data_IF_392159215795
#
_entry.id   IF_392159215795
#
_cell.length_a   1.000
_cell.length_b   1.000
_cell.length_c   1.000
_cell.angle_alpha   90.00
_cell.angle_beta   90.00
_cell.angle_gamma   90.00
#
_symmetry.space_group_name_H-M   'P 1'
#
loop_
_entity.id
_entity.type
_entity.pdbx_description
1 polymer ?
#
# COMPACT_ATOMS: atom_id res chain seq x y z
N UNK A 1 11.77 3.09 24.40
CA UNK A 1 10.91 2.81 24.70
C UNK A 1 11.14 3.59 25.84
N UNK A 2 10.33 4.67 26.44
CA UNK A 2 10.84 5.58 27.35
C UNK A 2 9.35 5.50 28.72
N UNK A 3 9.54 5.28 29.79
CA UNK A 3 9.00 5.22 31.45
C UNK A 3 8.63 6.58 31.86
N UNK A 4 7.96 6.93 32.08
CA UNK A 4 7.54 8.93 32.25
C UNK A 4 7.36 8.35 33.82
N UNK A 5 8.88 8.86 34.43
CA UNK A 5 8.88 8.67 35.73
C UNK A 5 7.30 9.67 36.83
N UNK A 6 6.87 10.33 36.21
CA UNK A 6 5.98 11.20 37.28
C UNK A 6 4.22 10.61 37.10
N UNK A 7 4.80 9.39 36.16
CA UNK A 7 3.47 8.68 35.95
C UNK A 7 3.64 7.61 36.13
N UNK A 8 3.10 6.99 36.85
CA UNK A 8 3.51 5.68 36.90
C UNK A 8 1.97 4.42 36.33
N UNK A 9 2.93 3.64 35.43
CA UNK A 9 2.31 2.88 34.69
C UNK A 9 2.57 2.88 33.22
N UNK A 10 2.92 4.75 32.65
CA UNK A 10 2.65 4.87 31.29
C UNK A 10 3.98 5.08 30.22
N UNK A 11 4.41 4.19 29.63
CA UNK A 11 5.46 4.52 28.52
C UNK A 11 4.92 5.19 27.12
N UNK A 12 6.22 5.68 26.79
CA UNK A 12 5.93 6.24 25.19
C UNK A 12 7.41 5.37 24.71
N UNK A 13 6.93 5.24 23.03
CA UNK A 13 7.79 4.40 22.64
C UNK A 13 7.46 5.31 21.51
N UNK A 14 8.72 5.78 20.71
CA UNK A 14 9.19 6.28 19.38
C UNK A 14 9.43 5.16 18.12
N UNK A 15 9.29 5.45 17.11
CA UNK A 15 9.39 4.40 15.91
C UNK A 15 9.65 5.25 14.69
N UNK A 16 11.01 5.30 14.03
CA UNK A 16 10.88 5.70 12.92
C UNK A 16 11.93 4.50 12.03
N UNK A 17 11.36 4.43 10.66
CA UNK A 17 11.96 3.59 10.06
C UNK A 17 11.98 4.37 8.23
N UNK A 18 13.10 3.56 7.39
CA UNK A 18 13.25 4.04 6.21
C UNK A 18 13.39 2.95 5.36
N UNK A 19 12.76 2.37 4.50
CA UNK A 19 12.41 1.52 3.42
C UNK A 19 13.19 2.11 2.03
N UNK A 20 14.16 1.86 1.73
CA UNK A 20 14.94 1.98 0.16
C UNK A 20 15.35 1.03 -0.93
N UNK A 21 14.33 1.02 -2.00
CA UNK A 21 14.72 0.19 -2.73
C UNK A 21 14.85 0.30 -4.27
N UNK A 22 16.10 0.23 -4.76
CA UNK A 22 16.76 0.36 -6.28
C UNK A 22 16.61 -0.70 -7.11
N UNK A 23 15.45 -0.60 -8.11
CA UNK A 23 15.52 -2.07 -8.87
C UNK A 23 15.88 -1.50 -10.55
N UNK A 24 16.73 -2.22 -10.92
CA UNK A 24 17.45 -1.91 -12.51
C UNK A 24 16.98 -3.22 -12.98
N UNK A 25 16.40 -3.41 -14.14
CA UNK A 25 15.27 -4.38 -14.92
C UNK A 25 16.47 -3.80 -16.24
N UNK A 26 17.09 -5.19 -16.74
CA UNK A 26 17.20 -4.96 -18.45
C UNK A 26 16.77 -5.99 -18.51
N UNK A 27 16.18 -5.50 -20.16
CA UNK A 27 15.93 -6.65 -21.33
C UNK A 27 16.32 -6.84 -22.59
N UNK A 28 16.90 -7.96 -22.74
CA UNK A 28 17.71 -8.19 -24.00
C UNK A 28 16.53 -9.11 -24.89
N UNK A 29 15.97 -8.13 -25.99
CA UNK A 29 15.13 -9.07 -26.72
C UNK A 29 15.89 -9.41 -27.85
N UNK A 30 15.84 -10.78 -28.81
CA UNK A 30 16.47 -11.00 -30.06
C UNK A 30 15.47 -11.91 -30.88
N UNK A 31 15.13 -11.57 -31.93
CA UNK A 31 14.63 -12.78 -32.73
C UNK A 31 16.05 -13.71 -33.44
N UNK A 32 15.25 -14.35 -34.05
CA UNK A 32 15.57 -15.79 -34.88
C UNK A 32 15.17 -16.61 -35.75
N UNK A 33 16.04 -16.86 -36.64
CA UNK A 33 15.19 -17.40 -38.17
C UNK A 33 14.56 -19.19 -37.76
N UNK A 34 13.63 -19.21 -38.29
CA UNK A 34 12.72 -20.14 -38.34
C UNK A 34 13.05 -20.91 -39.37
N UNK A 35 13.26 -22.21 -39.33
CA UNK A 35 13.84 -22.75 -40.89
C UNK A 35 12.11 -24.19 -40.57
N UNK A 36 11.92 -24.49 -41.97
CA UNK A 36 11.03 -25.71 -41.98
C UNK A 36 11.76 -27.13 -41.59
N UNK A 37 11.04 -27.83 -41.15
CA UNK A 37 11.78 -29.12 -40.73
C UNK A 37 12.00 -29.94 -41.27
N UNK A 38 11.36 -30.42 -42.29
CA UNK A 38 11.39 -31.38 -43.56
C UNK A 38 12.66 -30.65 -45.23
N UNK A 39 12.31 -29.39 -45.22
CA UNK A 39 13.53 -29.03 -46.26
C UNK A 39 14.72 -28.35 -46.21
N UNK A 40 14.70 -27.70 -44.68
CA UNK A 40 15.52 -26.69 -44.34
C UNK A 40 15.37 -25.75 -44.53
N UNK A 41 14.64 -25.33 -45.34
CA UNK A 41 14.89 -23.70 -45.72
C UNK A 41 14.07 -22.52 -44.89
N UNK A 42 14.40 -21.52 -45.54
CA UNK A 42 13.85 -20.39 -43.95
C UNK A 42 12.35 -20.12 -44.12
N UNK A 43 11.83 -20.19 -42.88
CA UNK A 43 10.05 -20.29 -42.96
C UNK A 43 9.84 -19.23 -42.16
N UNK A 44 10.82 -18.75 -42.03
CA UNK A 44 9.93 -16.81 -41.35
C UNK A 44 11.08 -16.75 -39.81
N UNK A 45 10.64 -15.59 -39.30
CA UNK A 45 11.50 -15.02 -38.23
C UNK A 45 10.97 -15.72 -36.82
N UNK A 46 11.33 -16.11 -36.13
CA UNK A 46 10.38 -16.22 -34.39
C UNK A 46 11.10 -15.17 -33.72
N UNK A 47 10.31 -14.86 -32.53
CA UNK A 47 10.68 -14.13 -31.53
C UNK A 47 10.18 -12.81 -31.70
N UNK A 48 10.71 -11.78 -31.16
CA UNK A 48 10.43 -10.14 -31.57
C UNK A 48 11.56 -9.56 -31.96
N UNK A 49 11.15 -8.17 -32.26
CA UNK A 49 12.18 -7.07 -32.89
C UNK A 49 13.51 -7.04 -32.10
N UNK A 50 14.85 -7.27 -32.01
CA UNK A 50 16.04 -7.12 -31.38
C UNK A 50 15.87 -5.65 -30.50
N UNK A 51 15.71 -5.43 -29.76
CA UNK A 51 15.51 -4.39 -28.87
C UNK A 51 16.29 -4.59 -27.60
N UNK A 52 16.64 -3.67 -27.06
CA UNK A 52 17.19 -3.38 -25.55
C UNK A 52 16.36 -2.30 -24.82
N UNK A 53 16.06 -2.84 -23.32
CA UNK A 53 15.36 -1.34 -22.74
C UNK A 53 16.09 -1.94 -21.41
N UNK A 54 15.95 -0.75 -20.50
CA UNK A 54 16.56 -0.38 -19.67
C UNK A 54 15.30 0.31 -18.50
N UNK A 55 14.91 -0.05 -17.59
CA UNK A 55 13.72 0.26 -16.21
C UNK A 55 14.38 0.37 -15.23
N UNK A 56 14.68 1.81 -14.90
CA UNK A 56 15.21 1.69 -13.15
C UNK A 56 13.33 2.29 -12.87
N UNK A 57 14.03 1.89 -11.21
CA UNK A 57 12.61 1.42 -10.64
C UNK A 57 13.33 2.34 -8.85
N UNK A 58 12.80 3.40 -8.26
CA UNK A 58 13.34 4.21 -7.22
C UNK A 58 12.18 3.69 -6.48
N UNK A 59 12.04 3.43 -4.98
CA UNK A 59 10.95 2.87 -3.84
C UNK A 59 11.78 3.75 -2.66
N UNK A 60 10.78 4.66 -2.16
CA UNK A 60 10.96 5.33 -1.12
C UNK A 60 10.22 5.52 0.03
N UNK A 61 10.23 4.53 1.64
CA UNK A 61 9.16 4.47 2.39
C UNK A 61 9.56 5.22 3.38
N UNK A 62 9.42 6.36 3.96
CA UNK A 62 9.24 6.76 5.09
C UNK A 62 8.43 6.54 6.17
N UNK A 63 8.24 5.82 7.59
CA UNK A 63 7.52 5.88 8.89
C UNK A 63 7.97 5.93 9.70
N UNK A 64 6.65 6.61 10.18
CA UNK A 64 6.76 7.21 11.97
C UNK A 64 5.76 6.52 12.85
N UNK A 65 6.11 6.41 14.02
CA UNK A 65 5.71 6.23 15.01
C UNK A 65 5.17 6.19 15.96
N UNK A 66 4.35 7.04 16.98
CA UNK A 66 4.40 7.72 18.45
C UNK A 66 3.37 6.75 18.98
N UNK A 67 3.75 6.17 20.45
CA UNK A 67 2.88 5.20 21.16
C UNK A 67 3.52 5.87 22.18
N UNK A 68 2.03 5.52 22.79
CA UNK A 68 1.75 5.61 24.56
C UNK A 68 1.30 4.32 25.07
N UNK A 69 1.38 3.72 26.22
CA UNK A 69 0.98 2.60 26.75
C UNK A 69 0.98 3.28 28.26
N UNK A 70 -0.50 3.05 28.84
CA UNK A 70 -0.82 3.05 30.31
C UNK A 70 -1.35 2.14 30.72
N UNK A 71 -0.80 1.28 31.99
CA UNK A 71 -1.39 0.74 32.69
C UNK A 71 -1.36 0.99 33.89
N UNK A 72 -1.80 -0.01 34.33
CA UNK A 72 -2.49 0.19 36.03
C UNK A 72 -4.05 -0.90 36.67
N UNK A 73 -2.96 -1.68 37.45
CA UNK A 73 -4.08 -2.08 38.49
C UNK A 73 -4.20 -1.52 39.72
N UNK A 74 -5.88 -1.57 40.30
CA UNK A 74 -6.03 -1.23 41.50
C UNK A 74 -7.37 -1.78 41.67
N UNK A 75 -6.67 -2.79 42.98
CA UNK A 75 -7.77 -3.83 43.63
C UNK A 75 -8.01 -4.91 42.46
N UNK A 76 -9.42 -5.55 41.60
CA UNK A 76 -9.73 -6.01 41.23
C UNK A 76 -9.48 -5.37 39.59
N UNK A 77 -9.57 -4.52 39.81
CA UNK A 77 -9.40 -3.91 37.88
C UNK A 77 -7.76 -3.81 37.46
N UNK A 78 -8.05 -4.04 35.94
CA UNK A 78 -6.67 -3.78 35.19
C UNK A 78 -7.06 -2.82 34.12
N UNK A 79 -6.39 -1.89 33.68
CA UNK A 79 -6.94 -1.29 32.82
C UNK A 79 -5.16 -0.64 31.95
N UNK A 80 -5.47 -1.00 30.72
CA UNK A 80 -4.24 -1.07 29.65
C UNK A 80 -5.04 -0.08 28.31
N UNK A 81 -4.48 1.31 28.19
CA UNK A 81 -4.79 1.85 27.42
C UNK A 81 -3.63 2.25 26.38
N UNK A 82 -3.63 1.88 24.95
CA UNK A 82 -2.69 2.03 24.12
C UNK A 82 -3.21 3.14 23.07
N UNK A 83 -2.50 4.12 22.77
CA UNK A 83 -2.87 5.83 21.93
C UNK A 83 -1.52 5.49 21.00
N UNK A 84 -1.86 5.63 19.74
CA UNK A 84 -0.56 5.24 18.61
C UNK A 84 -1.43 6.72 17.45
N UNK A 85 -0.33 7.03 17.30
CA UNK A 85 0.27 8.11 16.15
C UNK A 85 0.91 7.37 14.99
N UNK A 86 0.24 7.33 13.74
CA UNK A 86 0.97 6.68 12.67
C UNK A 86 0.90 7.52 11.51
N UNK A 87 2.43 8.26 10.80
CA UNK A 87 3.04 8.61 9.82
C UNK A 87 3.46 7.58 8.26
N UNK A 88 3.01 7.87 7.83
CA UNK A 88 3.73 6.98 6.22
C UNK A 88 3.46 7.76 5.11
N UNK A 89 4.91 8.02 4.84
CA UNK A 89 5.16 8.76 2.99
C UNK A 89 5.87 7.90 1.76
N UNK A 90 5.32 7.56 1.43
CA UNK A 90 5.83 6.47 -0.15
C UNK A 90 6.15 7.82 -1.00
N UNK A 91 7.48 7.21 -1.85
CA UNK A 91 7.64 7.62 -3.27
C UNK A 91 8.01 6.64 -4.40
N UNK A 92 7.47 6.56 -5.44
CA UNK A 92 7.95 5.62 -6.33
C UNK A 92 8.57 6.49 -7.40
N UNK A 93 9.60 6.46 -8.29
CA UNK A 93 10.09 6.84 -9.34
C UNK A 93 10.72 5.57 -10.40
N UNK A 94 9.90 5.67 -11.86
CA UNK A 94 10.52 4.55 -12.63
C UNK A 94 10.38 5.71 -13.84
N UNK A 95 11.53 5.27 -14.35
CA UNK A 95 12.44 5.71 -15.44
C UNK A 95 12.46 4.32 -16.28
N UNK A 96 12.08 4.53 -17.73
CA UNK A 96 12.46 3.57 -18.47
C UNK A 96 12.49 3.76 -20.13
N UNK A 97 13.60 3.18 -20.67
CA UNK A 97 14.80 3.44 -21.95
C UNK A 97 14.44 2.54 -22.52
N UNK A 98 14.06 2.30 -24.01
CA UNK A 98 14.35 1.30 -25.00
C UNK A 98 15.04 1.77 -26.12
N UNK A 99 15.70 0.64 -26.91
CA UNK A 99 15.82 0.86 -28.90
C UNK A 99 15.88 -0.19 -29.19
N UNK A 100 15.67 -0.34 -30.41
CA UNK A 100 15.78 -1.41 -31.25
C UNK A 100 17.35 -1.61 -31.74
N UNK A 101 17.71 -2.55 -32.60
CA UNK A 101 19.23 -3.07 -32.76
C UNK A 101 18.99 -3.04 -34.30
N UNK A 102 19.43 -2.86 -34.71
CA UNK A 102 20.05 -3.35 -36.55
C UNK A 102 20.77 -4.27 -35.95
N UNK A 103 20.79 -5.53 -37.32
CA UNK A 103 20.88 -7.04 -37.30
C UNK A 103 22.68 -7.01 -36.86
N UNK A 104 23.45 -6.06 -37.25
CA UNK A 104 24.75 -5.82 -36.87
C UNK A 104 25.31 -6.10 -35.49
N UNK A 105 24.48 -5.13 -34.80
CA UNK A 105 25.02 -5.03 -33.16
C UNK A 105 23.77 -5.26 -32.44
N UNK A 106 24.41 -6.26 -31.55
CA UNK A 106 23.59 -6.55 -30.45
C UNK A 106 24.23 -6.96 -28.71
N UNK A 107 24.43 -5.36 -28.33
CA UNK A 107 24.95 -5.11 -27.12
C UNK A 107 23.78 -4.57 -25.93
N UNK A 108 24.20 -4.72 -24.83
CA UNK A 108 23.10 -4.17 -23.78
C UNK A 108 23.50 -2.55 -23.55
N UNK A 109 23.88 -1.57 -24.51
CA UNK A 109 24.35 -0.58 -24.49
C UNK A 109 23.30 0.35 -25.25
N UNK A 110 21.92 1.40 -24.40
CA UNK A 110 21.22 1.63 -24.99
C UNK A 110 22.02 3.48 -26.48
N UNK A 111 22.53 3.16 -26.10
CA UNK A 111 23.74 4.50 -26.86
C UNK A 111 23.81 4.12 -28.47
N UNK A 112 23.99 2.32 -28.23
CA UNK A 112 24.67 1.95 -29.54
C UNK A 112 23.65 1.60 -30.71
N UNK A 113 22.42 1.58 -30.47
CA UNK A 113 21.29 1.10 -30.89
C UNK A 113 20.69 2.05 -31.61
N UNK A 114 19.51 2.06 -32.67
CA UNK A 114 19.40 3.00 -33.86
C UNK A 114 18.59 4.23 -32.54
N UNK A 115 18.75 5.22 -33.11
CA UNK A 115 18.79 6.50 -32.00
C UNK A 115 17.31 6.71 -33.23
N UNK A 116 16.75 6.26 -33.98
CA UNK A 116 14.98 6.61 -34.38
C UNK A 116 14.22 6.15 -34.27
N UNK A 117 14.77 4.14 -33.35
CA UNK A 117 13.71 3.88 -32.64
C UNK A 117 13.74 4.17 -31.00
N UNK A 118 14.52 5.82 -30.42
CA UNK A 118 14.57 5.67 -29.30
C UNK A 118 13.17 5.96 -28.45
N UNK A 119 12.54 5.35 -27.57
CA UNK A 119 11.82 5.31 -26.80
C UNK A 119 11.88 5.70 -25.06
N UNK A 120 10.81 6.10 -24.74
CA UNK A 120 11.45 6.92 -22.91
C UNK A 120 9.90 6.89 -22.59
N UNK A 121 9.71 6.26 -21.31
CA UNK A 121 8.85 6.97 -20.45
C UNK A 121 9.22 6.91 -18.71
N UNK A 122 8.26 7.35 -18.15
CA UNK A 122 8.85 7.40 -16.65
C UNK A 122 7.57 7.75 -15.91
N UNK A 123 7.32 7.87 -14.29
CA UNK A 123 6.38 8.41 -13.96
C UNK A 123 6.83 8.72 -12.43
N UNK A 124 6.21 9.48 -11.69
CA UNK A 124 6.74 9.35 -10.34
C UNK A 124 5.08 9.40 -9.63
N UNK A 125 5.12 8.36 -8.44
CA UNK A 125 4.00 8.62 -7.71
C UNK A 125 3.94 9.10 -6.61
N UNK A 126 3.18 9.40 -5.45
CA UNK A 126 3.27 9.69 -3.81
C UNK A 126 2.46 9.10 -3.00
N UNK A 127 2.20 8.46 -2.05
CA UNK A 127 1.51 8.22 -1.12
C UNK A 127 1.57 8.56 0.46
N UNK A 128 0.68 8.93 1.07
CA UNK A 128 0.74 9.20 2.67
C UNK A 128 -0.27 9.03 2.87
N UNK A 129 -0.39 8.64 4.17
CA UNK A 129 -1.03 8.09 5.08
C UNK A 129 -0.75 8.44 6.67
N UNK A 130 -2.16 8.38 7.36
CA UNK A 130 -2.17 8.94 8.61
C UNK A 130 -3.07 8.35 9.56
N UNK A 131 -3.22 7.60 10.39
CA UNK A 131 -3.75 7.04 11.30
C UNK A 131 -3.66 7.32 12.80
N UNK A 132 -4.40 7.70 13.43
CA UNK A 132 -4.79 7.39 15.50
C UNK A 132 -5.40 6.43 15.22
N UNK A 133 -4.75 5.96 16.51
CA UNK A 133 -5.57 4.44 17.37
C UNK A 133 -6.01 4.53 18.16
N UNK A 134 -6.95 4.25 19.24
CA UNK A 134 -6.87 4.47 20.78
C UNK A 134 -7.44 2.46 21.12
N UNK A 135 -7.02 2.27 21.95
CA UNK A 135 -6.90 1.24 22.48
C UNK A 135 -7.15 0.79 23.62
N UNK A 136 -8.14 0.54 24.34
CA UNK A 136 -8.74 0.16 25.96
C UNK A 136 -8.99 -0.80 26.44
N UNK A 137 -8.15 -2.00 27.16
CA UNK A 137 -8.83 -3.44 27.82
C UNK A 137 -8.84 -2.95 29.22
N UNK A 138 -9.95 -3.52 29.78
CA UNK A 138 -10.17 -3.22 30.72
C UNK A 138 -10.70 -4.81 31.27
N UNK A 139 -10.05 -5.26 32.57
CA UNK A 139 -10.22 -6.34 33.42
C UNK A 139 -10.65 -6.26 34.43
N UNK A 140 -11.80 -6.79 34.89
CA UNK A 140 -12.18 -7.26 36.18
C UNK A 140 -12.15 -8.43 36.76
N UNK A 141 -11.60 -8.35 37.70
CA UNK A 141 -11.23 -9.33 38.86
C UNK A 141 -10.71 -10.82 37.94
N UNK A 142 -9.79 -10.60 36.58
CA UNK A 142 -10.04 -11.62 35.56
C UNK A 142 -10.94 -12.17 34.85
N UNK A 143 -12.49 -11.70 35.75
CA UNK A 143 -13.62 -12.32 35.14
C UNK A 143 -14.29 -11.67 34.17
N UNK A 144 -14.75 -10.21 34.11
CA UNK A 144 -15.10 -9.50 32.97
C UNK A 144 -13.62 -8.65 32.03
N UNK A 145 -14.15 -8.97 31.16
CA UNK A 145 -12.92 -8.45 30.08
C UNK A 145 -13.82 -7.78 29.26
N UNK A 146 -13.26 -6.43 28.96
CA UNK A 146 -13.80 -5.53 27.62
C UNK A 146 -12.80 -4.67 26.96
N UNK A 147 -12.88 -4.58 25.57
CA UNK A 147 -11.74 -3.92 25.07
C UNK A 147 -12.52 -3.39 23.61
N UNK A 148 -12.19 -1.93 23.78
CA UNK A 148 -12.70 -0.57 22.95
C UNK A 148 -11.81 -0.47 22.28
N UNK A 149 -11.74 -0.48 20.69
CA UNK A 149 -10.47 -0.08 19.68
C UNK A 149 -11.46 1.09 18.97
N UNK A 150 -10.76 2.36 18.61
CA UNK A 150 -10.99 3.31 18.04
C UNK A 150 -9.79 3.81 16.90
N UNK A 151 -9.96 3.73 15.33
CA UNK A 151 -9.13 3.84 14.50
C UNK A 151 -9.31 4.93 13.41
N UNK A 152 -9.02 6.05 13.33
CA UNK A 152 -9.20 6.78 12.66
C UNK A 152 -7.90 7.10 11.77
N UNK A 153 -8.81 7.06 10.49
CA UNK A 153 -7.23 6.58 9.09
C UNK A 153 -7.58 7.92 8.31
N UNK A 154 -6.50 8.48 7.94
CA UNK A 154 -6.92 9.43 6.36
C UNK A 154 -5.68 8.74 5.54
N UNK A 155 -6.83 8.80 3.81
CA UNK A 155 -5.51 8.31 2.94
C UNK A 155 -5.74 9.72 2.01
N UNK A 156 -4.16 10.27 1.27
CA UNK A 156 -4.33 10.93 0.11
C UNK A 156 -5.19 10.64 -0.93
N UNK A 157 -5.50 9.46 -1.22
CA UNK A 157 -6.40 8.85 -2.21
C UNK A 157 -7.63 9.84 -2.59
N UNK A 158 -8.17 10.09 -1.14
CA UNK A 158 -9.95 10.62 -1.07
C UNK A 158 -9.74 12.16 -1.09
N UNK A 159 -10.50 13.01 -1.61
CA UNK A 159 -10.98 13.94 -1.59
C UNK A 159 -10.90 14.61 0.02
N UNK A 160 -9.88 16.44 0.15
CA UNK A 160 -9.56 16.69 1.34
C UNK A 160 -11.00 16.30 2.55
N UNK A 161 -12.27 16.70 2.21
CA UNK A 161 -13.06 16.73 3.19
C UNK A 161 -13.91 15.15 3.78
N UNK A 162 -13.08 14.37 2.79
CA UNK A 162 -13.58 12.47 3.02
C UNK A 162 -12.29 12.12 2.82
N UNK A 163 -11.45 12.66 3.47
CA UNK A 163 -10.11 12.17 3.72
C UNK A 163 -9.52 11.07 4.87
N UNK A 164 -10.70 11.41 6.19
CA UNK A 164 -10.63 10.85 7.22
C UNK A 164 -12.36 9.68 7.42
N UNK A 165 -11.84 8.47 8.30
CA UNK A 165 -12.68 7.99 8.29
C UNK A 165 -12.39 7.48 9.13
N UNK A 166 -13.51 6.65 10.22
CA UNK A 166 -13.62 6.43 11.56
C UNK A 166 -13.68 5.16 11.60
N UNK A 167 -13.55 4.12 12.43
CA UNK A 167 -13.25 2.33 12.11
C UNK A 167 -13.59 2.00 13.57
N UNK A 168 -14.72 2.01 14.22
CA UNK A 168 -14.49 1.43 15.84
C UNK A 168 -14.54 -0.13 15.66
N UNK A 169 -14.13 -0.53 16.68
CA UNK A 169 -14.32 -1.98 17.57
C UNK A 169 -14.49 -2.31 19.11
N UNK A 170 -15.77 -3.55 19.37
CA UNK A 170 -15.84 -3.25 20.57
C UNK A 170 -15.68 -4.88 21.08
N UNK A 171 -15.26 -5.58 21.72
CA UNK A 171 -15.64 -6.76 22.40
C UNK A 171 -15.59 -7.02 24.22
N UNK A 172 -16.15 -8.22 24.16
CA UNK A 172 -16.56 -8.37 25.39
C UNK A 172 -16.28 -9.55 25.59
N UNK A 173 -16.00 -10.21 27.00
CA UNK A 173 -15.10 -11.34 27.49
C UNK A 173 -15.69 -11.92 28.89
N UNK A 174 -16.16 -12.96 28.78
CA UNK A 174 -16.58 -13.50 30.45
C UNK A 174 -16.18 -14.94 30.53
N UNK A 175 -15.40 -15.19 31.37
CA UNK A 175 -14.15 -15.93 32.13
C UNK A 175 -15.71 -16.69 33.29
N UNK A 176 -16.16 -17.40 32.48
CA UNK A 176 -17.15 -18.19 33.38
C UNK A 176 -16.67 -19.08 34.47
N UNK A 177 -15.78 -19.93 34.07
CA UNK A 177 -14.49 -20.92 34.64
C UNK A 177 -14.06 -20.41 36.22
N UNK A 178 -13.74 -18.59 36.10
CA UNK A 178 -13.58 -18.09 37.01
C UNK A 178 -15.06 -17.68 38.50
N UNK A 179 -15.89 -18.06 37.80
CA UNK A 179 -17.25 -17.65 38.49
C UNK A 179 -17.41 -19.04 40.03
N UNK A 180 -17.73 -18.52 40.94
CA UNK A 180 -17.72 -19.27 42.20
C UNK A 180 -19.05 -20.73 41.69
N UNK A 181 -19.25 -20.38 40.80
CA UNK A 181 -20.71 -21.54 40.71
C UNK A 181 -20.38 -22.53 39.67
N UNK A 182 -19.21 -22.09 38.69
CA UNK A 182 -18.26 -23.15 38.29
C UNK A 182 -17.33 -23.71 38.86
N UNK A 183 -16.69 -22.64 39.28
CA UNK A 183 -15.64 -23.19 40.08
C UNK A 183 -15.86 -24.74 41.11
N UNK A 184 -16.54 -24.15 42.20
CA UNK A 184 -16.97 -24.80 43.55
C UNK A 184 -17.57 -26.28 42.85
N UNK A 185 -18.79 -26.24 41.82
CA UNK A 185 -19.62 -27.01 41.55
C UNK A 185 -19.04 -28.09 40.36
N UNK A 186 -17.93 -27.70 39.18
CA UNK A 186 -17.71 -28.49 37.94
C UNK A 186 -15.78 -27.91 38.07
N UNK A 187 -15.66 -28.91 39.27
CA UNK A 187 -13.72 -27.97 39.00
C UNK A 187 -13.18 -28.90 38.25
N UNK A 188 -13.40 -29.68 36.99
CA UNK A 188 -13.19 -30.21 36.09
C UNK A 188 -12.79 -29.13 34.96
N UNK A 189 -13.96 -28.43 34.72
CA UNK A 189 -13.11 -27.23 34.09
C UNK A 189 -12.87 -26.11 34.50
N UNK A 190 -11.39 -26.13 33.78
CA UNK A 190 -10.29 -24.99 34.07
C UNK A 190 -10.64 -24.03 33.49
N UNK A 191 -11.02 -24.04 32.21
CA UNK A 191 -11.33 -23.09 31.34
C UNK A 191 -12.62 -22.77 30.60
N UNK A 192 -12.74 -21.52 30.57
CA UNK A 192 -14.58 -21.83 30.22
C UNK A 192 -14.79 -20.26 29.92
N UNK A 193 -14.90 -19.67 28.56
CA UNK A 193 -14.44 -17.93 28.27
C UNK A 193 -15.59 -18.01 27.58
N UNK A 194 -17.08 -16.83 27.19
CA UNK A 194 -17.46 -16.71 26.17
C UNK A 194 -17.33 -15.16 25.76
N UNK A 195 -17.03 -15.12 24.83
CA UNK A 195 -16.81 -13.36 23.95
C UNK A 195 -17.70 -13.33 23.07
N UNK A 196 -17.95 -12.21 22.52
CA UNK A 196 -18.44 -11.43 21.67
C UNK A 196 -18.05 -10.17 21.21
N UNK A 197 -18.02 -10.06 20.09
CA UNK A 197 -17.12 -9.07 19.31
C UNK A 197 -17.92 -8.07 18.13
N UNK A 198 -18.09 -6.51 18.09
CA UNK A 198 -18.17 -6.22 16.61
C UNK A 198 -17.27 -5.11 16.37
N UNK A 199 -17.19 -4.86 15.03
CA UNK A 199 -16.46 -4.13 14.62
C UNK A 199 -16.46 -3.94 12.75
N UNK A 200 -16.22 -2.55 13.20
CA UNK A 200 -16.06 -1.86 11.75
C UNK A 200 -14.94 -2.19 11.09
N UNK A 201 -14.27 -2.21 10.08
CA UNK A 201 -13.36 -2.50 8.81
C UNK A 201 -13.51 -1.62 7.51
N UNK A 202 -12.52 -1.03 6.80
CA UNK A 202 -12.44 -0.56 5.99
C UNK A 202 -11.19 -1.28 4.44
N UNK A 203 -11.46 -0.76 3.52
CA UNK A 203 -10.53 -1.03 2.67
C UNK A 203 -9.64 0.39 1.77
N UNK A 204 -8.46 0.62 1.62
CA UNK A 204 -8.61 1.50 1.14
C UNK A 204 -8.37 1.59 -0.62
N UNK A 205 -9.36 0.99 -1.43
CA UNK A 205 -9.26 0.83 -2.74
C UNK A 205 -9.47 1.91 -3.92
N UNK A 206 -8.85 1.67 -4.61
CA UNK A 206 -8.96 2.72 -5.76
C UNK A 206 -7.66 3.48 -6.54
N UNK A 207 -8.28 3.77 -7.37
CA UNK A 207 -6.99 5.53 -7.72
C UNK A 207 -6.87 6.40 -7.01
N UNK A 208 -5.99 6.75 -6.72
CA UNK A 208 -5.53 8.14 -6.20
C UNK A 208 -6.26 9.06 -7.22
N UNK A 209 -6.33 10.40 -6.35
CA UNK A 209 -7.28 11.34 -7.02
C UNK A 209 -8.57 11.63 -8.30
N UNK A 210 -9.04 10.45 -8.00
CA UNK A 210 -10.25 10.05 -8.87
C UNK A 210 -11.37 11.29 -8.83
N UNK A 211 -11.17 12.39 -7.68
CA UNK A 211 -11.86 13.29 -7.40
C UNK A 211 -11.47 14.34 -8.14
N UNK A 212 -11.13 14.50 -8.61
CA UNK A 212 -10.28 15.13 -9.36
C UNK A 212 -10.55 15.26 -10.91
N UNK A 213 -11.08 16.44 -12.11
CA UNK A 213 -11.73 16.44 -13.43
C UNK A 213 -10.33 16.71 -13.65
N UNK A 214 -9.82 15.73 -14.48
CA UNK A 214 -8.03 15.61 -15.47
C UNK A 214 -8.68 15.57 -16.98
N UNK A 215 -8.13 16.84 -17.94
CA UNK A 215 -8.27 16.38 -19.52
C UNK A 215 -7.08 15.50 -19.58
N UNK A 216 -6.95 14.44 -20.38
CA UNK A 216 -6.30 13.65 -21.66
C UNK A 216 -5.97 14.28 -22.77
N UNK A 217 -4.77 14.29 -22.68
CA UNK A 217 -4.58 14.43 -24.31
C UNK A 217 -4.84 13.15 -25.29
N UNK A 218 -5.92 13.43 -26.20
CA UNK A 218 -5.94 11.90 -27.13
C UNK A 218 -4.89 12.15 -28.31
N UNK A 219 -4.55 10.73 -28.98
CA UNK A 219 -3.83 10.88 -29.69
C UNK A 219 -4.31 10.73 -31.06
N UNK A 220 -5.79 10.73 -31.55
CA UNK A 220 -7.02 11.53 -32.38
C UNK A 220 -7.17 12.32 -31.95
N UNK A 221 -6.61 13.66 -32.78
CA UNK A 221 -7.21 14.97 -32.70
C UNK A 221 -7.58 15.29 -33.95
N UNK A 222 -7.84 16.90 -34.26
CA UNK A 222 -8.96 17.01 -35.55
C UNK A 222 -7.70 17.33 -36.57
N UNK A 223 -7.88 16.79 -37.83
CA UNK A 223 -7.01 17.02 -39.00
C UNK A 223 -7.44 19.03 -39.57
N UNK A 224 -6.39 19.73 -39.47
CA UNK A 224 -6.70 20.91 -40.09
C UNK A 224 -5.73 20.71 -41.43
N UNK A 225 -6.24 21.63 -42.36
CA UNK A 225 -5.94 21.44 -43.78
C UNK A 225 -5.28 19.83 -44.62
N UNK A 226 -6.07 18.79 -43.83
CA UNK A 226 -5.62 17.65 -44.79
C UNK A 226 -4.23 16.94 -44.50
N UNK A 227 -3.46 17.87 -43.84
CA UNK A 227 -2.05 17.30 -43.31
C UNK A 227 -1.81 17.22 -42.07
N UNK A 228 -2.17 17.54 -40.95
CA UNK A 228 -1.14 17.67 -39.90
C UNK A 228 -2.66 17.23 -38.47
N UNK A 229 -2.02 16.47 -38.00
CA UNK A 229 -3.14 15.82 -37.38
C UNK A 229 -2.83 16.64 -35.35
N UNK A 230 -3.78 17.38 -35.56
CA UNK A 230 -3.36 18.44 -34.00
C UNK A 230 -4.10 17.09 -32.96
N UNK A 231 -3.18 17.09 -32.03
CA UNK A 231 -3.48 16.64 -30.43
C UNK A 231 -5.05 17.23 -29.76
N UNK A 232 -6.01 16.01 -29.76
CA UNK A 232 -7.22 16.77 -29.11
C UNK A 232 -6.82 16.82 -27.60
N UNK A 233 -8.17 16.94 -26.82
CA UNK A 233 -8.24 16.54 -25.58
C UNK A 233 -9.44 15.91 -25.36
N UNK A 234 -9.32 14.87 -24.26
CA UNK A 234 -10.46 14.11 -24.60
C UNK A 234 -10.73 14.38 -22.66
N UNK A 235 -12.67 14.48 -23.12
CA UNK A 235 -13.06 15.59 -21.70
C UNK A 235 -12.63 14.27 -20.48
N UNK A 236 -12.82 15.26 -19.01
CA UNK A 236 -12.54 14.22 -18.00
C UNK A 236 -13.54 12.97 -17.53
N UNK A 237 -13.20 11.78 -17.12
CA UNK A 237 -13.85 10.69 -16.98
C UNK A 237 -15.26 11.20 -15.80
N UNK A 238 -16.21 10.12 -15.41
CA UNK A 238 -16.86 10.96 -14.47
C UNK A 238 -15.74 11.22 -12.98
N UNK A 239 -16.28 12.15 -12.67
CA UNK A 239 -15.59 12.29 -11.38
C UNK A 239 -16.51 12.03 -9.94
N UNK A 240 -15.53 11.24 -8.73
CA UNK A 240 -16.76 10.68 -8.48
C UNK A 240 -16.19 11.15 -6.73
N UNK A 241 -17.12 11.69 -6.31
CA UNK A 241 -17.02 11.87 -4.83
C UNK A 241 -17.48 11.55 -4.21
N UNK A 242 -17.53 10.13 -3.93
CA UNK A 242 -18.51 9.51 -3.54
C UNK A 242 -17.49 8.45 -2.82
N UNK A 243 -16.09 8.42 -2.72
CA UNK A 243 -15.16 7.85 -2.43
C UNK A 243 -14.25 8.58 -1.48
#
# INVERSE_FOLDING_TARGET
NWQVPFVKGLALSLLGSFDGNNRNNSSLNRSYPLYDYYTDAPAGTGGSTDAYSNTMRIYQKIYGRLQANYMRSFNQHNLNVTAVAELSSTRRDELSGSRQYSELFTNDILNQASPGTATNSGYRSFGRLAAYLMRANYDYAGKYLLEVVGRYDGSYRYAPSKRWTFFPSVSAGWRLSEESFIKDNLPFITNLKIRGSFGQSGYDAGDPFQYVSAYNSASNGYVFDGASQIMGMVAPGVVTDRL
#
